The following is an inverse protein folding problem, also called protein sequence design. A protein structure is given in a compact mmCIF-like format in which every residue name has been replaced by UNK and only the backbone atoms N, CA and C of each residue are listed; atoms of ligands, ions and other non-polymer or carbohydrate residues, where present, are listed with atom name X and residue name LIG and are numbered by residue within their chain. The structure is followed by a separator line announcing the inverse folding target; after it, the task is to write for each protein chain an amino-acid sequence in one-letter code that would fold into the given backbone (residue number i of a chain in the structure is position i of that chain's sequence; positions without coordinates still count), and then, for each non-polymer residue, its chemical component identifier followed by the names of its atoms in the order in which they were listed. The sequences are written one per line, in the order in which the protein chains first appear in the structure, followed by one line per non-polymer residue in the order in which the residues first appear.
data_IF_748448994300
#
_entry.id   IF_748448994300
#
_cell.length_a   1.000
_cell.length_b   1.000
_cell.length_c   1.000
_cell.angle_alpha   90.00
_cell.angle_beta   90.00
_cell.angle_gamma   90.00
#
_symmetry.space_group_name_H-M   'P 1'
#
loop_
_entity.id
_entity.type
_entity.pdbx_description
1 polymer ?
#
# COMPACT_ATOMS: atom_id res chain seq x y z
N UNK A 1 -11.68 12.64 2.40
CA UNK A 1 -12.94 12.93 3.25
C UNK A 1 -11.92 13.90 4.28
N UNK A 2 -11.67 15.21 4.24
CA UNK A 2 -11.22 16.28 5.69
C UNK A 2 -12.29 16.63 6.39
N UNK A 3 -12.24 16.75 7.86
CA UNK A 3 -12.99 17.18 8.77
C UNK A 3 -12.66 18.67 8.59
N UNK A 4 -13.72 19.79 8.34
CA UNK A 4 -13.37 21.27 8.73
C UNK A 4 -14.13 21.68 9.69
N UNK A 5 -13.73 22.53 10.50
CA UNK A 5 -14.31 23.51 11.57
C UNK A 5 -15.91 23.38 11.06
N UNK A 6 -16.54 23.39 12.24
CA UNK A 6 -18.36 23.74 11.86
C UNK A 6 -18.63 22.59 11.53
N UNK A 7 -18.49 21.43 11.46
CA UNK A 7 -19.11 20.49 10.86
C UNK A 7 -19.31 19.99 9.21
N UNK A 8 -18.26 20.72 8.78
CA UNK A 8 -17.46 20.96 7.25
C UNK A 8 -17.26 19.68 6.89
N UNK A 9 -17.41 18.75 5.69
CA UNK A 9 -16.50 17.83 4.82
C UNK A 9 -16.08 18.38 3.88
N UNK A 10 -14.79 18.08 3.72
CA UNK A 10 -13.90 18.62 2.26
C UNK A 10 -13.80 17.20 1.68
N UNK A 11 -14.53 16.96 -0.15
CA UNK A 11 -14.28 15.91 -0.97
C UNK A 11 -13.02 16.66 -1.30
N UNK A 12 -12.27 15.70 -0.80
CA UNK A 12 -10.42 16.07 -1.73
C UNK A 12 -10.35 14.72 -2.88
N UNK A 13 -11.07 14.06 -2.82
CA UNK A 13 -11.28 12.80 -4.01
C UNK A 13 -12.35 12.62 -4.56
N UNK A 14 -12.42 12.38 -5.88
CA UNK A 14 -13.66 11.14 -6.61
C UNK A 14 -13.26 9.98 -6.41
N UNK A 15 -14.09 9.23 -6.56
CA UNK A 15 -13.92 7.38 -6.70
C UNK A 15 -15.45 6.89 -6.58
N UNK A 16 -15.42 5.62 -7.18
CA UNK A 16 -16.53 4.79 -6.84
C UNK A 16 -16.88 4.03 -5.78
N UNK A 17 -17.79 3.76 -5.37
CA UNK A 17 -18.09 2.48 -4.16
C UNK A 17 -18.08 1.00 -5.12
N UNK A 18 -17.66 0.00 -4.59
CA UNK A 18 -17.35 -1.09 -4.84
C UNK A 18 -17.86 -2.35 -3.44
N UNK A 19 -18.56 -2.94 -3.75
CA UNK A 19 -19.08 -4.08 -3.04
C UNK A 19 -19.54 -5.78 -3.69
N UNK A 20 -19.22 -6.43 -2.61
CA UNK A 20 -19.16 -7.88 -3.40
C UNK A 20 -20.39 -7.74 -3.34
N UNK A 21 -21.19 -8.90 -4.85
CA UNK A 21 -22.18 -9.10 -4.77
C UNK A 21 -22.96 -10.01 -4.12
N UNK A 22 -24.26 -9.08 -3.49
CA UNK A 22 -24.59 -9.61 -2.81
C UNK A 22 -26.26 -9.44 -3.08
N UNK A 23 -27.55 -10.32 -3.42
CA UNK A 23 -28.81 -9.58 -3.90
C UNK A 23 -29.92 -8.54 -2.47
N UNK A 24 -29.27 -8.62 -1.63
CA UNK A 24 -29.48 -7.90 -0.48
C UNK A 24 -28.90 -6.85 -0.38
N UNK A 25 -27.86 -6.64 -1.37
CA UNK A 25 -27.34 -4.94 -1.54
C UNK A 25 -28.46 -4.28 -2.52
N UNK A 26 -28.89 -5.02 -3.22
CA UNK A 26 -29.53 -4.36 -4.89
C UNK A 26 -29.86 -3.37 -4.14
N UNK A 27 -30.64 -3.00 -3.66
CA UNK A 27 -31.61 -1.73 -2.55
C UNK A 27 -31.00 -0.45 -2.23
N UNK A 28 -29.95 -0.95 -1.82
CA UNK A 28 -29.04 0.09 -1.32
C UNK A 28 -27.87 0.73 -2.22
N UNK A 29 -27.33 -0.26 -3.35
CA UNK A 29 -26.90 0.40 -4.40
C UNK A 29 -27.50 1.14 -5.05
N UNK A 30 -29.04 1.25 -5.35
CA UNK A 30 -30.10 2.07 -6.19
C UNK A 30 -30.07 3.36 -5.41
N UNK A 31 -30.50 3.07 -4.37
CA UNK A 31 -30.58 4.52 -2.83
C UNK A 31 -29.33 5.06 -3.13
N UNK A 32 -28.05 4.66 -3.65
CA UNK A 32 -26.53 5.21 -3.43
C UNK A 32 -26.52 6.03 -4.54
N UNK A 33 -26.71 5.47 -5.38
CA UNK A 33 -26.89 6.24 -7.33
C UNK A 33 -28.15 6.79 -7.59
N UNK A 34 -29.29 6.90 -7.09
CA UNK A 34 -29.92 7.81 -7.09
C UNK A 34 -29.75 9.23 -6.42
N UNK A 35 -28.58 9.08 -5.11
CA UNK A 35 -28.37 10.11 -4.15
C UNK A 35 -26.97 10.70 -5.14
N UNK A 36 -26.79 10.18 -6.09
CA UNK A 36 -25.49 10.86 -6.91
C UNK A 36 -23.99 10.21 -6.36
N UNK A 37 -23.95 8.69 -5.37
CA UNK A 37 -22.77 7.97 -5.24
C UNK A 37 -23.09 7.34 -6.26
N UNK A 38 -21.92 7.51 -7.04
CA UNK A 38 -21.71 5.84 -7.87
C UNK A 38 -20.87 4.47 -7.71
N UNK A 39 -21.83 3.53 -7.08
CA UNK A 39 -21.91 2.11 -6.26
C UNK A 39 -22.50 1.02 -7.10
N UNK A 40 -21.35 0.27 -7.15
CA UNK A 40 -21.96 -0.93 -8.06
C UNK A 40 -21.23 -1.96 -7.27
N UNK A 41 -21.47 -3.34 -7.38
CA UNK A 41 -21.23 -4.58 -7.51
C UNK A 41 -20.30 -5.57 -8.18
N UNK A 42 -19.52 -6.35 -7.48
CA UNK A 42 -18.57 -7.19 -8.27
C UNK A 42 -18.79 -8.64 -7.87
N UNK A 43 -19.14 -9.70 -8.77
CA UNK A 43 -18.43 -11.14 -7.83
C UNK A 43 -17.24 -11.25 -7.69
N UNK A 44 -16.60 -10.75 -8.37
CA UNK A 44 -14.54 -10.76 -8.26
C UNK A 44 -14.39 -9.95 -7.72
N UNK A 45 -15.12 -9.79 -5.84
CA UNK A 45 -14.63 -8.81 -4.99
C UNK A 45 -12.92 -9.20 -4.35
N UNK A 46 -12.51 -10.18 -4.56
CA UNK A 46 -11.28 -10.79 -3.84
C UNK A 46 -9.99 -10.35 -4.75
N UNK A 47 -10.60 -10.24 -5.98
CA UNK A 47 -9.53 -9.62 -7.19
C UNK A 47 -9.31 -8.13 -6.75
N UNK A 48 -10.20 -7.03 -6.50
CA UNK A 48 -10.34 -5.87 -6.47
C UNK A 48 -10.01 -5.90 -5.13
N UNK A 49 -10.00 -6.63 -3.79
CA UNK A 49 -9.47 -5.92 -2.69
C UNK A 49 -8.19 -6.05 -2.44
N UNK A 50 -7.68 -7.30 -3.30
CA UNK A 50 -5.90 -7.65 -3.46
C UNK A 50 -5.22 -6.49 -4.07
N UNK A 51 -5.91 -5.98 -5.06
CA UNK A 51 -5.45 -5.47 -6.42
C UNK A 51 -5.43 -3.80 -5.76
N UNK A 52 -6.32 -3.35 -4.73
CA UNK A 52 -6.29 -2.24 -3.55
C UNK A 52 -5.37 -2.09 -2.72
N UNK A 53 -5.08 -3.58 -2.41
CA UNK A 53 -4.22 -3.75 -1.19
C UNK A 53 -2.45 -3.72 -1.36
N UNK A 54 -2.60 -4.07 -2.54
CA UNK A 54 -1.17 -4.28 -3.28
C UNK A 54 -0.55 -2.38 -3.53
N UNK A 55 -1.09 -1.46 -3.60
CA UNK A 55 -0.97 -0.08 -3.80
C UNK A 55 -0.83 0.37 -1.87
N UNK A 56 -1.85 0.02 -1.21
CA UNK A 56 -1.76 0.40 -0.10
C UNK A 56 -0.76 -0.24 0.81
N UNK A 57 -0.20 -0.76 0.34
CA UNK A 57 1.38 -1.17 0.66
C UNK A 57 2.57 0.20 0.73
N UNK A 58 2.20 0.91 0.43
CA UNK A 58 3.22 1.85 0.09
C UNK A 58 2.46 2.67 1.81
N UNK A 59 1.87 2.80 2.19
CA UNK A 59 1.45 3.63 3.29
C UNK A 59 2.48 3.18 4.46
N UNK A 60 2.75 2.04 5.11
CA UNK A 60 3.32 1.45 5.71
C UNK A 60 5.07 2.30 5.61
N UNK A 61 5.33 2.27 4.20
CA UNK A 61 6.91 2.56 3.89
C UNK A 61 6.67 4.12 4.26
N UNK A 62 5.22 4.53 3.94
CA UNK A 62 5.66 6.29 4.08
C UNK A 62 5.77 6.32 5.51
N UNK A 63 4.68 5.79 6.39
CA UNK A 63 4.83 5.69 7.80
C UNK A 63 6.02 5.67 8.49
N UNK A 64 6.75 4.73 7.78
CA UNK A 64 8.17 4.82 8.26
C UNK A 64 9.08 5.83 8.22
N UNK A 65 9.06 6.47 6.87
CA UNK A 65 9.70 7.31 6.05
C UNK A 65 9.34 8.85 6.69
N UNK A 66 8.29 8.92 7.14
CA UNK A 66 8.08 10.22 8.17
C UNK A 66 7.90 11.39 7.11
N UNK A 67 8.13 11.52 5.88
CA UNK A 67 8.16 12.40 4.92
C UNK A 67 7.15 12.07 3.62
N UNK A 68 6.74 13.53 3.22
CA UNK A 68 5.36 13.07 2.01
C UNK A 68 5.87 12.36 0.91
N UNK A 69 5.05 12.02 0.26
CA UNK A 69 4.60 10.46 -0.53
C UNK A 69 5.59 11.04 -1.96
N UNK A 70 5.41 12.09 -2.03
CA UNK A 70 6.17 12.89 -3.42
C UNK A 70 7.90 12.05 -3.24
N UNK A 71 8.10 13.21 -2.03
CA UNK A 71 9.77 12.83 -1.02
C UNK A 71 9.86 11.56 -0.99
N UNK A 72 9.25 10.68 -0.71
CA UNK A 72 9.77 9.22 -0.35
C UNK A 72 9.75 8.69 -1.95
N UNK A 73 8.75 8.39 -2.58
CA UNK A 73 9.09 7.88 -4.18
C UNK A 73 9.76 8.97 -5.07
N UNK A 74 10.15 9.76 -4.61
CA UNK A 74 11.93 10.23 -5.59
C UNK A 74 13.01 9.59 -4.74
N UNK A 75 12.70 8.88 -3.72
CA UNK A 75 14.20 8.29 -3.29
C UNK A 75 14.06 6.83 -3.53
N UNK A 76 14.82 6.50 -4.64
CA UNK A 76 15.20 4.88 -5.02
C UNK A 76 14.82 3.74 -4.14
N UNK A 77 15.67 4.00 -2.76
CA UNK A 77 15.62 2.95 -1.77
C UNK A 77 14.34 2.78 -1.37
N UNK A 78 13.64 3.69 -1.06
CA UNK A 78 12.15 3.27 -0.36
C UNK A 78 11.27 2.52 -1.17
N UNK A 79 11.64 2.87 -2.50
CA UNK A 79 10.82 2.20 -3.62
C UNK A 79 11.30 0.39 -3.95
N UNK A 80 12.49 0.53 -3.63
CA UNK A 80 13.43 -1.38 -3.93
C UNK A 80 12.65 -1.49 -2.52
N UNK A 81 12.39 -1.10 -1.21
CA UNK A 81 11.08 -1.67 0.18
C UNK A 81 9.65 -1.95 -0.62
N UNK A 82 8.89 -0.98 -1.38
CA UNK A 82 7.72 -1.37 -1.67
C UNK A 82 7.92 -2.10 -2.74
N UNK A 83 8.80 -2.27 -3.38
CA UNK A 83 8.87 -3.65 -4.85
C UNK A 83 9.18 -4.80 -4.17
N UNK A 84 9.88 -4.84 -3.13
CA UNK A 84 9.67 -6.16 -2.31
C UNK A 84 8.71 -6.47 -1.49
N UNK A 85 7.88 -5.80 -0.75
CA UNK A 85 6.67 -6.05 -0.48
C UNK A 85 5.78 -6.45 -1.51
N UNK A 86 5.79 -5.96 -2.14
CA UNK A 86 4.82 -6.14 -3.49
C UNK A 86 5.22 -7.36 -4.22
N UNK A 87 6.44 -7.66 -4.12
CA UNK A 87 6.35 -9.08 -4.81
C UNK A 87 6.34 -10.44 -4.27
N UNK A 88 6.18 -9.83 -2.56
CA UNK A 88 6.03 -11.07 -1.67
C UNK A 88 4.31 -10.93 -2.27
N UNK A 89 3.73 -10.25 -1.92
CA UNK A 89 2.07 -10.57 -2.62
C UNK A 89 2.13 -10.81 -3.39
N UNK A 90 2.20 -10.68 -4.53
CA UNK A 90 2.00 -10.91 -6.24
C UNK A 90 2.75 -12.93 -6.51
N UNK A 91 3.62 -13.03 -4.84
CA UNK A 91 3.55 -14.46 -5.15
C UNK A 91 2.56 -15.53 -4.64
N UNK A 92 2.46 -14.72 -3.22
CA UNK A 92 1.57 -15.18 -2.35
C UNK A 92 0.10 -15.50 -3.51
N UNK A 93 -0.58 -14.53 -3.89
CA UNK A 93 -1.35 -13.98 -4.64
C UNK A 93 -1.65 -15.51 -5.99
N UNK A 94 -0.23 -15.50 -6.69
CA UNK A 94 0.10 -16.87 -7.83
C UNK A 94 -0.27 -17.80 -6.89
N UNK A 95 0.19 -17.93 -6.03
CA UNK A 95 0.10 -19.57 -5.38
C UNK A 95 -1.12 -19.99 -4.63
N UNK A 96 -2.03 -18.81 -4.37
CA UNK A 96 -3.39 -18.61 -4.14
C UNK A 96 -4.26 -19.17 -5.67
N UNK A 97 -3.90 -18.98 -6.73
CA UNK A 97 -4.50 -18.45 -7.92
C UNK A 97 -5.15 -17.78 -7.84
N UNK A 98 -5.23 -16.26 -7.41
CA UNK A 98 -5.53 -15.13 -7.35
C UNK A 98 -4.80 -14.52 -8.18
N UNK A 99 -5.81 -13.55 -8.98
CA UNK A 99 -5.40 -12.27 -10.06
C UNK A 99 -5.80 -11.05 -9.40
N UNK A 100 -4.56 -9.98 -8.88
CA UNK A 100 -5.28 -9.01 -8.10
C UNK A 100 -5.49 -8.44 -9.94
N UNK A 101 -6.87 -7.27 -9.24
CA UNK A 101 -7.27 -6.17 -10.14
C UNK A 101 -5.96 -5.60 -10.56
N UNK A 102 -7.11 -4.84 -11.69
CA UNK A 102 -5.66 -3.50 -12.39
C UNK A 102 -6.69 -2.19 -11.80
N UNK A 103 -5.85 -1.64 -10.48
CA UNK A 103 -6.71 -0.59 -9.48
C UNK A 103 -5.83 0.68 -10.48
N UNK A 104 -4.15 0.46 -10.74
CA UNK A 104 -3.71 1.91 -11.17
C UNK A 104 -3.65 1.72 -12.88
N UNK A 105 -3.36 2.61 -13.33
CA UNK A 105 -2.94 2.76 -14.85
C UNK A 105 -1.78 1.38 -15.29
N UNK A 106 -1.24 0.73 -14.79
CA UNK A 106 -0.39 0.03 -14.52
C UNK A 106 -0.90 -1.48 -14.15
N UNK A 107 -0.66 -2.41 -14.67
CA UNK A 107 -1.00 -4.30 -14.62
C UNK A 107 -0.45 -3.94 -13.58
N UNK A 108 -1.10 -4.59 -12.10
CA UNK A 108 -0.19 -4.97 -10.89
C UNK A 108 1.07 -5.52 -11.19
N UNK A 109 1.27 -6.66 -12.09
CA UNK A 109 2.67 -7.21 -12.25
C UNK A 109 3.87 -6.55 -12.76
N UNK A 110 3.60 -5.40 -13.17
CA UNK A 110 4.49 -4.18 -13.84
C UNK A 110 5.49 -2.91 -12.74
N UNK A 111 3.74 -2.76 -11.77
CA UNK A 111 4.60 -2.12 -10.95
C UNK A 111 5.43 -2.26 -10.08
N UNK A 112 5.94 -3.35 -9.47
CA UNK A 112 7.49 -3.48 -8.70
C UNK A 112 8.15 -2.89 -9.70
N UNK A 113 8.69 -3.85 -10.74
CA UNK A 113 9.44 -3.26 -11.87
C UNK A 113 9.51 -1.61 -12.20
N UNK A 114 8.64 -1.38 -12.20
CA UNK A 114 8.59 0.69 -12.42
C UNK A 114 9.20 1.24 -11.24
N UNK A 115 9.00 0.62 -10.30
CA UNK A 115 8.81 1.19 -9.05
C UNK A 115 10.93 0.59 -8.57
N UNK A 116 11.37 -0.52 -9.40
CA UNK A 116 13.34 -0.18 -9.25
C UNK A 116 14.14 0.57 -10.37
N UNK A 117 13.27 1.32 -11.02
CA UNK A 117 13.48 2.12 -12.40
C UNK A 117 14.88 3.23 -11.63
N UNK A 118 15.69 3.56 -12.08
CA UNK A 118 16.15 4.89 -12.06
C UNK A 118 15.71 6.11 -11.80
N UNK A 119 16.09 6.64 -11.33
CA UNK A 119 15.12 8.16 -10.50
C UNK A 119 15.00 9.04 -11.85
N UNK A 120 15.45 9.15 -12.68
CA UNK A 120 15.25 9.90 -14.28
C UNK A 120 13.93 9.56 -14.56
N UNK A 121 14.35 7.92 -14.98
CA UNK A 121 13.51 7.44 -15.99
C UNK A 121 12.02 7.22 -14.93
N UNK A 122 12.01 6.63 -13.69
CA UNK A 122 11.01 6.84 -12.93
C UNK A 122 9.53 7.94 -13.11
N UNK A 123 10.75 9.09 -13.09
CA UNK A 123 10.09 10.49 -12.59
C UNK A 123 9.09 10.71 -14.31
N UNK A 124 9.80 10.40 -14.92
CA UNK A 124 8.84 10.45 -16.59
C UNK A 124 8.24 9.39 -16.56
N UNK A 125 8.17 7.75 -16.09
CA UNK A 125 7.33 7.11 -16.09
C UNK A 125 6.17 7.22 -15.15
N UNK A 126 6.02 7.40 -13.86
CA UNK A 126 5.47 7.73 -12.58
C UNK A 126 5.02 9.18 -12.82
N UNK A 127 5.14 9.81 -13.61
CA UNK A 127 4.89 11.66 -13.43
C UNK A 127 3.31 11.80 -13.19
N UNK A 128 2.53 10.94 -13.49
CA UNK A 128 0.75 10.92 -12.91
C UNK A 128 0.69 11.02 -11.31
N UNK A 129 1.73 9.85 -10.74
CA UNK A 129 1.55 9.63 -9.48
C UNK A 129 2.31 10.48 -8.54
N UNK A 130 3.18 11.38 -9.09
CA UNK A 130 4.19 12.66 -8.70
C UNK A 130 3.03 13.58 -8.94
N UNK A 131 2.25 14.08 -9.34
CA UNK A 131 1.30 14.92 -9.60
C UNK A 131 0.34 15.03 -8.29
N UNK A 132 0.45 14.52 -7.08
CA UNK A 132 -0.42 14.47 -6.02
C UNK A 132 0.23 15.28 -5.31
N UNK A 133 -0.31 16.21 -4.35
CA UNK A 133 -0.27 17.10 -3.52
C UNK A 133 0.95 16.73 -2.83
N UNK A 134 2.18 17.87 -2.83
CA UNK A 134 3.24 17.95 -2.13
C UNK A 134 3.58 17.52 -0.88
N UNK A 135 2.36 17.83 -0.33
CA UNK A 135 2.50 18.04 1.13
C UNK A 135 1.62 16.39 1.61
N UNK A 136 1.54 15.78 0.65
CA UNK A 136 -0.01 14.63 1.17
C UNK A 136 1.10 13.39 1.75
N UNK A 137 0.55 12.82 3.05
CA UNK A 137 1.37 11.83 3.74
C UNK A 137 0.25 10.38 3.35
N UNK A 138 0.64 9.53 3.66
CA UNK A 138 -0.45 8.24 3.76
C UNK A 138 -1.39 8.47 5.53
N UNK A 139 -2.75 7.43 5.16
CA UNK A 139 -3.32 7.28 6.43
C UNK A 139 -2.23 6.35 7.36
N UNK A 140 -2.09 6.20 7.12
CA UNK A 140 -1.03 5.09 8.43
C UNK A 140 -0.02 5.84 9.06
N UNK A 141 0.38 7.24 8.39
CA UNK A 141 1.24 8.32 9.29
C UNK A 141 0.44 8.67 9.89
N UNK A 142 -0.47 9.57 9.56
CA UNK A 142 -1.74 10.27 10.13
C UNK A 142 -2.13 9.64 12.00
N UNK A 143 -1.95 7.98 11.32
CA UNK A 143 -2.52 7.03 12.44
C UNK A 143 -1.34 7.50 13.40
N UNK A 144 -0.15 6.87 13.34
CA UNK A 144 0.90 7.24 13.85
C UNK A 144 1.31 8.74 14.99
N UNK A 145 1.23 9.62 13.97
CA UNK A 145 1.23 11.50 14.73
C UNK A 145 0.50 11.18 15.78
N UNK A 146 -1.35 10.45 15.71
CA UNK A 146 -2.22 10.69 16.29
C UNK A 146 -2.05 9.61 17.39
N UNK A 147 -1.14 8.61 17.90
CA UNK A 147 -1.50 7.88 18.30
C UNK A 147 -2.75 6.59 18.42
N UNK A 148 -3.04 6.74 17.08
CA UNK A 148 -4.08 5.89 16.62
C UNK A 148 -3.31 4.20 16.32
N UNK A 149 -4.45 3.41 16.57
CA UNK A 149 -4.56 1.76 15.93
C UNK A 149 -4.07 1.86 14.29
N UNK A 150 -3.65 1.59 13.45
CA UNK A 150 -2.62 1.61 12.59
C UNK A 150 -3.80 0.54 11.49
N UNK A 151 -4.07 0.53 10.27
CA UNK A 151 -4.08 -0.82 9.30
C UNK A 151 -3.88 -1.83 9.10
N UNK A 152 -2.40 -1.74 9.95
CA UNK A 152 -1.09 -2.96 9.24
C UNK A 152 -1.14 -4.11 9.41
N UNK A 153 -2.59 -4.86 10.54
CA UNK A 153 -3.09 -5.76 10.30
C UNK A 153 -3.57 -6.44 9.51
N UNK A 154 -4.19 -5.66 8.72
CA UNK A 154 -5.29 -5.90 7.18
C UNK A 154 -4.50 -5.44 6.00
N UNK A 155 -3.32 -4.84 5.78
CA UNK A 155 -2.11 -4.61 5.03
C UNK A 155 -0.61 -5.79 4.80
N UNK A 156 -0.13 -5.29 5.28
CA UNK A 156 1.42 -6.26 5.24
C UNK A 156 0.90 -7.08 6.21
N UNK A 157 0.58 -7.53 7.35
CA UNK A 157 -0.06 -8.82 7.90
C UNK A 157 -0.87 -9.64 7.14
N UNK A 158 -1.56 -9.03 6.38
CA UNK A 158 -2.54 -10.11 5.72
C UNK A 158 -1.79 -10.46 4.44
N UNK A 159 -0.40 -10.00 3.99
CA UNK A 159 0.49 -10.48 3.41
C UNK A 159 0.84 -11.66 3.72
N UNK A 160 1.55 -11.89 4.84
CA UNK A 160 2.37 -12.39 5.36
C UNK A 160 1.18 -13.94 5.76
N UNK A 161 -0.10 -13.33 6.02
CA UNK A 161 -1.17 -14.65 6.46
C UNK A 161 -1.27 -15.23 5.25
N UNK A 162 -1.30 -14.47 4.13
CA UNK A 162 -1.76 -15.36 3.07
C UNK A 162 -0.41 -15.93 2.64
N UNK A 163 0.92 -15.31 2.54
CA UNK A 163 2.49 -16.18 1.96
C UNK A 163 2.11 -17.59 2.93
N UNK A 164 2.01 -17.22 4.43
CA UNK A 164 2.36 -18.28 5.17
C UNK A 164 0.98 -19.77 4.72
N UNK A 165 -0.39 -19.33 4.61
CA UNK A 165 -1.13 -20.77 4.14
C UNK A 165 -0.93 -21.00 2.41
N UNK A 166 -0.08 -20.21 2.30
CA UNK A 166 -0.03 -21.22 0.40
C UNK A 166 1.83 -21.47 0.47
N UNK A 167 3.02 -21.67 1.55
CA UNK A 167 3.67 -22.07 1.90
C UNK A 167 4.23 -21.10 1.25
N UNK A 168 5.08 -19.84 1.26
CA UNK A 168 6.11 -19.03 0.30
C UNK A 168 6.12 -18.13 1.68
N UNK A 169 6.92 -17.44 1.69
CA UNK A 169 7.49 -16.01 2.33
C UNK A 169 7.76 -14.91 2.11
N UNK A 170 6.89 -14.40 3.27
CA UNK A 170 6.77 -12.41 3.33
C UNK A 170 7.58 -11.90 4.01
N UNK A 171 8.84 -12.15 4.17
CA UNK A 171 10.08 -11.62 5.22
C UNK A 171 9.78 -10.34 5.74
N UNK A 172 9.51 -9.34 4.30
CA UNK A 172 9.84 -8.06 4.40
C UNK A 172 8.76 -7.36 4.78
N UNK A 173 7.17 -8.17 4.20
CA UNK A 173 5.99 -7.42 4.70
C UNK A 173 5.87 -7.36 6.55
N UNK A 174 6.62 -8.98 6.81
CA UNK A 174 6.57 -9.40 8.49
C UNK A 174 7.46 -8.45 9.24
N UNK A 175 8.58 -7.99 8.33
CA UNK A 175 9.35 -7.21 9.36
C UNK A 175 8.98 -5.37 9.34
N UNK A 176 8.15 -4.85 8.10
CA UNK A 176 7.47 -4.16 8.12
C UNK A 176 6.34 -3.87 9.25
N UNK A 177 5.78 -4.86 9.37
CA UNK A 177 4.67 -5.79 10.43
C UNK A 177 5.46 -4.93 11.97
N UNK A 178 6.62 -5.56 12.01
CA UNK A 178 7.28 -5.56 13.39
C UNK A 178 7.89 -3.96 13.48
N UNK A 179 8.42 -3.25 12.51
CA UNK A 179 8.89 -2.10 12.62
C UNK A 179 7.32 -0.87 13.12
N UNK A 180 6.42 -1.21 12.01
CA UNK A 180 4.95 -0.57 12.69
C UNK A 180 4.31 -0.19 14.02
N UNK A 181 4.28 -1.79 14.24
CA UNK A 181 4.01 -2.14 15.53
C UNK A 181 4.86 -1.58 16.77
N UNK A 182 5.82 -1.86 16.62
CA UNK A 182 7.28 -0.50 17.47
C UNK A 182 6.71 0.41 17.78
N UNK A 183 6.61 1.19 16.33
CA UNK A 183 5.97 2.64 15.82
C UNK A 183 5.24 2.98 17.13
N UNK A 184 4.23 2.31 16.94
CA UNK A 184 2.34 2.23 17.41
C UNK A 184 2.96 2.15 18.80
N UNK A 185 3.53 1.10 19.83
CA UNK A 185 3.94 1.14 20.91
C UNK A 185 4.48 2.33 21.71
N UNK A 186 5.55 2.83 20.91
CA UNK A 186 6.29 4.21 21.39
C UNK A 186 5.63 5.44 21.41
N UNK A 187 4.39 5.31 20.53
CA UNK A 187 3.30 6.68 20.57
C UNK A 187 4.12 7.83 20.52
N UNK A 188 5.08 8.05 19.95
CA UNK A 188 6.31 9.15 19.06
C UNK A 188 5.48 9.48 18.11
N UNK A 189 4.91 9.62 16.96
CA UNK A 189 4.67 9.17 15.69
C UNK A 189 5.49 8.54 14.78
N UNK A 190 5.68 8.98 13.36
CA UNK A 190 6.71 8.36 12.94
C UNK A 190 8.09 8.02 13.06
N UNK A 191 8.52 6.62 13.05
CA UNK A 191 10.10 6.63 13.27
C UNK A 191 11.18 7.58 12.75
N UNK A 192 10.44 7.99 11.42
CA UNK A 192 11.69 8.99 10.11
C UNK A 192 12.58 8.16 9.79
N UNK A 193 12.92 6.79 9.32
CA UNK A 193 13.64 6.34 9.38
C UNK A 193 14.21 6.47 7.98
N UNK A 194 15.46 6.81 7.90
CA UNK A 194 15.75 7.36 6.31
C UNK A 194 15.82 6.05 5.67
N UNK A 195 16.03 6.20 3.95
CA UNK A 195 16.11 5.66 3.16
C UNK A 195 16.83 4.29 2.56
N UNK A 196 18.21 4.65 2.74
CA UNK A 196 19.03 3.76 3.02
C UNK A 196 19.18 2.77 4.00
N UNK A 197 18.70 3.35 5.32
CA UNK A 197 18.94 2.93 6.76
C UNK A 197 17.42 1.69 6.86
N UNK A 198 16.53 2.31 6.22
CA UNK A 198 15.00 1.73 5.74
C UNK A 198 15.21 0.58 4.84
N UNK A 199 16.00 0.40 4.02
CA UNK A 199 16.59 -0.51 3.18
C UNK A 199 17.46 -1.51 3.56
N UNK A 200 18.28 -1.13 4.15
CA UNK A 200 19.51 -1.80 4.77
C UNK A 200 18.70 -3.12 5.59
N UNK A 201 18.18 -2.30 6.84
CA UNK A 201 17.35 -2.76 7.95
C UNK A 201 16.57 -4.55 6.84
N UNK A 202 15.41 -3.78 6.07
CA UNK A 202 14.89 -4.59 5.08
C UNK A 202 15.17 -5.49 3.77
N UNK A 203 15.98 -5.19 3.24
CA UNK A 203 16.17 -6.00 1.63
C UNK A 203 18.12 -5.76 2.82
N UNK A 204 18.59 -6.92 3.31
CA UNK A 204 20.21 -7.29 3.44
C UNK A 204 20.59 -7.74 2.52
N UNK A 205 21.82 -7.14 2.10
CA UNK A 205 22.36 -7.51 0.67
C UNK A 205 23.02 -8.91 0.88
N UNK A 206 22.26 -9.49 0.39
CA UNK A 206 22.69 -11.47 -0.37
C UNK A 206 23.93 -11.02 -0.62
N UNK A 207 25.11 -11.39 0.44
CA UNK A 207 26.74 -11.38 0.12
C UNK A 207 26.24 -11.92 -1.27
N UNK A 208 27.29 -11.49 -2.28
CA UNK A 208 27.38 -12.06 -3.68
C UNK A 208 28.62 -12.61 -3.68
N UNK A 209 29.11 -13.07 -2.66
CA UNK A 209 30.68 -14.17 -1.91
C UNK A 209 30.15 -15.32 -1.55
N UNK A 210 28.73 -15.96 -1.51
CA UNK A 210 28.70 -17.52 -1.24
C UNK A 210 28.35 -17.78 -3.27
N UNK A 211 28.88 -17.68 -3.88
CA UNK A 211 29.32 -18.81 -4.67
C UNK A 211 29.77 -20.21 -4.32
N UNK A 212 29.06 -21.09 -3.95
CA UNK A 212 29.29 -22.32 -4.17
C UNK A 212 28.14 -23.77 -5.04
N UNK A 213 28.15 -23.65 -5.47
CA UNK A 213 27.45 -25.02 -5.85
C UNK A 213 25.91 -25.12 -6.09
#
# INVERSE_FOLDING_TARGET
VATLEAGRLHRGTEGELLVEGHGKLVPLLDAWQACGVPAHSTQDFQSVAWGKLLLNLNNAVNALAGVPLVEELTQRPYRQVLSACMRELLRALKKAGIQPAKISKAPPFLIPWILILPNWLFKVVARAMLAIDPLARSSMWDDLERGRETEIEYLNQAVVNLAQQYGVAAPVNRDIVLLIKEAQNQGQGSPQIPAEELKARLLPRVNRFLGIF
#
